data_IF_716105942104
#
_entry.id   IF_716105942104
#
_cell.length_a   1.000
_cell.length_b   1.000
_cell.length_c   1.000
_cell.angle_alpha   90.00
_cell.angle_beta   90.00
_cell.angle_gamma   90.00
#
_symmetry.space_group_name_H-M   'P 1'
#
loop_
_entity.id
_entity.type
_entity.pdbx_description
1 polymer ?
#
# COMPACT_ATOMS: atom_id res chain seq x y z
N UNK A 1 45.41 -33.48 -1.55
CA UNK A 1 44.57 -32.58 -1.17
C UNK A 1 44.33 -31.56 0.35
N UNK A 2 44.80 -30.32 -0.21
CA UNK A 2 45.61 -29.75 0.95
C UNK A 2 44.34 -29.08 2.13
N UNK A 3 45.00 -29.22 3.21
CA UNK A 3 44.31 -28.83 4.82
C UNK A 3 43.60 -27.56 4.95
N UNK A 4 43.80 -26.55 3.70
CA UNK A 4 43.14 -25.18 3.80
C UNK A 4 41.84 -25.21 3.13
N UNK A 5 41.42 -26.54 2.23
CA UNK A 5 40.71 -26.55 1.74
C UNK A 5 39.02 -26.85 2.44
N UNK A 6 40.28 -27.22 3.39
CA UNK A 6 39.04 -28.05 5.14
C UNK A 6 38.73 -27.24 6.01
N UNK A 7 39.58 -25.82 5.97
CA UNK A 7 39.51 -25.22 6.86
C UNK A 7 38.33 -24.19 6.34
N UNK A 8 38.50 -23.75 5.40
CA UNK A 8 37.92 -22.32 4.74
C UNK A 8 36.04 -22.81 5.02
N UNK A 9 35.50 -24.07 4.66
CA UNK A 9 34.23 -24.91 5.05
C UNK A 9 33.68 -24.78 6.26
N UNK A 10 34.62 -24.25 7.19
CA UNK A 10 34.10 -24.76 8.69
C UNK A 10 34.03 -23.24 8.81
N UNK A 11 34.50 -22.07 8.13
CA UNK A 11 34.81 -20.62 9.09
C UNK A 11 33.61 -19.59 8.58
N UNK A 12 32.86 -20.19 7.53
CA UNK A 12 31.78 -19.07 6.76
C UNK A 12 30.57 -19.81 7.40
N UNK A 13 30.28 -18.67 8.11
CA UNK A 13 28.92 -19.14 8.25
C UNK A 13 27.82 -19.45 7.52
N UNK A 14 27.22 -20.38 6.68
CA UNK A 14 26.65 -20.41 5.95
C UNK A 14 25.11 -19.63 6.12
N UNK A 15 25.38 -18.49 5.41
CA UNK A 15 23.98 -17.25 5.55
C UNK A 15 22.86 -17.94 5.52
N UNK A 16 21.90 -18.37 6.38
CA UNK A 16 20.50 -19.11 6.08
C UNK A 16 19.89 -18.24 5.51
N UNK A 17 19.57 -18.89 4.33
CA UNK A 17 18.37 -18.24 3.60
C UNK A 17 17.28 -18.14 4.30
N UNK A 18 17.28 -16.81 4.20
CA UNK A 18 16.00 -16.47 5.29
C UNK A 18 14.89 -16.99 4.23
N UNK A 19 14.00 -18.05 4.60
CA UNK A 19 13.00 -18.97 4.35
C UNK A 19 12.12 -17.54 3.65
N UNK A 20 11.78 -17.09 3.06
CA UNK A 20 10.52 -15.77 2.57
C UNK A 20 9.60 -16.73 2.81
N UNK A 21 9.00 -16.68 4.02
CA UNK A 21 7.54 -17.24 5.23
C UNK A 21 6.53 -16.40 3.92
N UNK A 22 6.32 -17.09 2.73
CA UNK A 22 5.26 -16.44 1.75
C UNK A 22 4.05 -17.20 2.28
N UNK A 23 3.52 -17.11 3.48
CA UNK A 23 2.17 -17.81 3.93
C UNK A 23 1.50 -17.68 3.86
N UNK A 24 1.20 -16.30 3.42
CA UNK A 24 0.01 -15.31 3.45
C UNK A 24 -0.72 -15.62 1.63
N UNK A 25 -0.10 -16.22 1.13
CA UNK A 25 -0.59 -16.04 -0.20
C UNK A 25 -1.37 -17.80 -0.86
N UNK A 26 -0.39 -18.76 0.02
CA UNK A 26 -1.25 -20.07 -0.02
C UNK A 26 -2.48 -20.11 0.63
N UNK A 27 -2.88 -19.52 1.57
CA UNK A 27 -3.83 -19.27 2.52
C UNK A 27 -4.98 -18.19 2.15
N UNK A 28 -4.66 -17.83 1.61
CA UNK A 28 -5.37 -16.54 0.81
C UNK A 28 -5.86 -17.17 -0.27
N UNK A 29 -5.42 -18.00 -1.37
CA UNK A 29 -5.55 -18.83 -1.74
C UNK A 29 -7.10 -20.00 -1.49
N UNK A 30 -6.85 -20.59 -0.24
CA UNK A 30 -7.67 -21.31 0.14
C UNK A 30 -8.78 -20.97 0.25
N UNK A 31 -9.47 -19.68 0.74
CA UNK A 31 -10.67 -19.10 0.43
C UNK A 31 -11.07 -18.84 -0.42
N UNK A 32 -10.42 -18.91 -1.73
CA UNK A 32 -11.34 -18.63 -3.19
C UNK A 32 -12.50 -19.91 -3.78
N UNK A 33 -13.22 -19.21 -2.78
CA UNK A 33 -14.38 -20.24 -3.02
C UNK A 33 -14.41 -20.40 -5.34
N UNK A 34 -14.61 -21.35 -5.33
CA UNK A 34 -14.83 -21.31 -6.84
C UNK A 34 -16.07 -21.24 -7.74
N UNK A 35 -16.83 -20.61 -6.39
CA UNK A 35 -18.01 -20.27 -7.06
C UNK A 35 -19.12 -19.35 -6.70
N UNK A 36 -20.59 -18.86 -6.71
CA UNK A 36 -20.41 -17.79 -5.85
C UNK A 36 -21.21 -17.99 -4.48
N UNK A 37 -20.91 -17.57 -3.03
CA UNK A 37 -21.24 -18.34 -1.29
C UNK A 37 -23.00 -18.62 -1.81
N UNK A 38 -23.36 -19.43 -1.36
CA UNK A 38 -24.80 -19.69 -1.55
C UNK A 38 -25.35 -19.28 -0.28
N UNK A 39 -24.53 -19.22 1.05
CA UNK A 39 -25.03 -19.14 2.33
C UNK A 39 -23.71 -17.94 3.13
N UNK A 40 -24.42 -17.13 3.93
CA UNK A 40 -23.81 -15.72 4.78
C UNK A 40 -22.15 -16.43 4.88
N UNK A 41 -22.14 -17.86 5.77
CA UNK A 41 -21.27 -18.12 6.48
C UNK A 41 -19.99 -18.05 5.62
N UNK A 42 -20.26 -18.61 4.35
CA UNK A 42 -19.45 -19.15 3.23
C UNK A 42 -19.07 -17.13 2.60
N UNK A 43 -19.40 -16.72 2.52
CA UNK A 43 -19.51 -15.33 1.93
C UNK A 43 -18.61 -14.53 3.23
N UNK A 44 -19.27 -14.38 4.45
CA UNK A 44 -17.56 -13.77 4.89
C UNK A 44 -16.57 -14.59 5.48
N UNK A 45 -16.25 -15.55 5.12
CA UNK A 45 -15.17 -16.29 5.00
C UNK A 45 -14.44 -16.04 3.73
N UNK A 46 -15.08 -15.72 2.52
CA UNK A 46 -14.94 -15.48 1.29
C UNK A 46 -14.59 -14.39 0.78
N UNK A 47 -14.72 -13.35 1.78
CA UNK A 47 -13.95 -11.98 1.70
C UNK A 47 -12.83 -11.12 2.28
N UNK A 48 -12.14 -11.20 0.61
CA UNK A 48 -10.85 -10.54 1.66
C UNK A 48 -10.67 -9.98 2.90
N UNK A 49 -11.50 -8.47 2.89
CA UNK A 49 -11.43 -8.46 4.11
C UNK A 49 -11.67 -8.98 5.38
N UNK A 50 -11.71 -10.40 5.57
CA UNK A 50 -12.14 -11.41 6.80
C UNK A 50 -10.54 -12.03 6.83
N UNK A 51 -9.24 -11.54 5.80
CA UNK A 51 -8.07 -12.14 6.44
C UNK A 51 -7.52 -10.68 6.89
N UNK A 52 -7.08 -11.31 7.95
CA UNK A 52 -5.83 -10.37 8.94
C UNK A 52 -4.72 -9.78 8.01
N UNK A 53 -4.26 -10.37 7.20
CA UNK A 53 -3.27 -9.86 6.02
C UNK A 53 -3.69 -8.57 5.36
N UNK A 54 -5.03 -8.75 4.91
CA UNK A 54 -5.33 -7.35 4.33
C UNK A 54 -5.09 -6.20 4.69
N UNK A 55 -5.55 -6.02 5.96
CA UNK A 55 -5.40 -4.56 6.80
C UNK A 55 -4.14 -3.62 6.77
N UNK A 56 -2.95 -4.50 6.52
CA UNK A 56 -1.87 -3.88 6.82
C UNK A 56 -1.68 -3.23 5.30
N UNK A 57 -2.11 -3.86 4.21
CA UNK A 57 -2.63 -3.43 2.52
C UNK A 57 -3.46 -2.29 2.59
N UNK A 58 -4.75 -2.61 3.52
CA UNK A 58 -5.25 -1.40 3.30
C UNK A 58 -5.02 0.18 4.07
N UNK A 59 -4.41 -0.29 4.98
CA UNK A 59 -3.93 1.21 5.98
C UNK A 59 -2.63 1.72 4.61
N UNK A 60 -1.77 0.84 4.08
CA UNK A 60 -0.88 1.71 3.21
C UNK A 60 -1.84 1.91 2.07
N UNK A 61 -3.12 1.80 1.50
CA UNK A 61 -3.30 2.23 0.40
C UNK A 61 -4.06 3.53 1.38
N UNK A 62 -5.08 3.56 2.20
CA UNK A 62 -5.53 4.69 2.75
C UNK A 62 -4.64 5.38 3.37
N UNK A 63 -3.44 5.60 3.75
CA UNK A 63 -2.39 6.60 3.93
C UNK A 63 -2.47 7.38 2.53
N UNK A 64 -1.77 6.27 1.63
CA UNK A 64 -1.45 7.51 0.16
C UNK A 64 -2.68 7.82 -0.58
N UNK A 65 -3.91 7.51 -0.49
CA UNK A 65 -4.94 8.10 -0.84
C UNK A 65 -5.33 9.09 -0.47
N UNK A 66 -5.39 9.38 1.17
CA UNK A 66 -5.12 10.51 1.95
C UNK A 66 -4.16 11.16 2.22
N UNK A 67 -2.99 11.32 1.93
CA UNK A 67 -1.88 12.19 2.12
C UNK A 67 -1.97 12.90 0.44
N UNK A 68 -1.83 11.88 -0.65
CA UNK A 68 -2.44 12.54 -2.05
C UNK A 68 -3.26 13.53 -2.13
N UNK A 69 -4.56 13.12 -1.61
CA UNK A 69 -6.08 14.14 -1.66
C UNK A 69 -5.83 15.25 -0.54
N UNK A 70 -4.94 15.55 0.35
CA UNK A 70 -4.82 16.16 1.12
C UNK A 70 -3.95 17.05 0.49
N UNK A 71 -3.30 16.65 -0.15
CA UNK A 71 -1.88 17.54 -1.04
C UNK A 71 -3.04 18.50 -2.27
N UNK A 72 -3.31 17.57 -3.00
CA UNK A 72 -4.01 18.49 -4.11
C UNK A 72 -4.97 19.44 -3.33
N UNK A 73 -5.61 18.81 -2.38
CA UNK A 73 -6.38 19.75 -1.56
C UNK A 73 -5.65 20.77 -1.37
N UNK A 74 -4.43 21.09 -0.15
CA UNK A 74 -3.62 22.21 0.43
C UNK A 74 -3.39 22.99 -1.29
N UNK A 75 -2.92 22.54 -2.37
CA UNK A 75 -2.44 23.54 -3.76
C UNK A 75 -3.75 23.95 -4.23
N UNK A 76 -5.08 23.26 -4.20
CA UNK A 76 -6.55 23.84 -4.50
C UNK A 76 -6.62 25.57 -3.63
N UNK A 77 -6.44 25.28 -2.09
CA UNK A 77 -6.83 25.60 -1.46
C UNK A 77 -5.99 27.32 -1.31
N UNK A 78 -4.55 27.11 -1.34
CA UNK A 78 -3.52 27.60 -0.82
C UNK A 78 -3.03 28.85 -2.13
N UNK A 79 -3.23 27.96 -3.54
CA UNK A 79 -2.94 28.92 -4.66
C UNK A 79 -3.89 30.14 -4.93
N UNK A 80 -3.03 31.01 -5.56
CA UNK A 80 -3.73 32.31 -5.46
C UNK A 80 -4.91 32.37 -6.59
N UNK A 81 -4.17 31.30 -7.90
CA UNK A 81 -4.58 31.03 -8.76
C UNK A 81 -6.04 30.39 -9.42
N UNK A 82 -6.41 29.56 -7.51
CA UNK A 82 -7.19 28.86 -7.46
C UNK A 82 -8.48 29.39 -7.20
N UNK A 83 -9.63 29.53 -7.30
CA UNK A 83 -10.67 30.64 -6.74
C UNK A 83 -11.89 29.81 -6.30
N UNK A 84 -11.56 29.01 -5.66
CA UNK A 84 -12.55 28.18 -5.07
C UNK A 84 -13.77 28.54 -4.03
N UNK A 85 -13.13 29.54 -2.82
CA UNK A 85 -13.40 30.53 -1.98
C UNK A 85 -13.79 31.88 -2.51
N UNK A 86 -15.49 31.82 -1.97
CA UNK A 86 -16.06 33.25 -2.70
C UNK A 86 -15.01 34.59 -2.51
N UNK A 87 -14.31 34.90 -1.31
CA UNK A 87 -13.31 36.03 -1.70
C UNK A 87 -12.81 36.00 -2.72
N UNK A 88 -11.71 34.85 -3.00
CA UNK A 88 -10.68 35.02 -3.95
C UNK A 88 -11.32 35.26 -5.46
N UNK A 89 -12.24 34.83 -5.53
CA UNK A 89 -13.61 34.99 -6.84
C UNK A 89 -13.43 36.49 -7.42
N UNK A 90 -13.58 37.33 -6.11
CA UNK A 90 -13.36 38.94 -6.48
C UNK A 90 -12.45 39.07 -6.84
N UNK A 91 -11.13 39.06 -6.49
CA UNK A 91 -9.87 39.72 -6.81
C UNK A 91 -9.83 39.49 -8.33
N UNK A 92 -8.61 41.19 -8.19
CA UNK A 92 -8.96 41.08 -9.94
C UNK A 92 -7.50 40.77 -10.33
N UNK A 93 -7.48 39.73 -11.35
CA UNK A 93 -6.24 38.86 -11.32
C UNK A 93 -4.80 40.06 -12.32
N UNK A 94 -5.45 40.41 -13.20
CA UNK A 94 -4.29 41.48 -14.13
C UNK A 94 -4.83 42.83 -14.25
N UNK A 95 -4.17 43.53 -13.81
CA UNK A 95 -4.49 45.12 -14.15
C UNK A 95 -3.15 45.29 -15.90
N UNK A 96 -3.58 45.50 -17.01
CA UNK A 96 -2.91 45.29 -18.02
C UNK A 96 -2.40 46.94 -18.08
N UNK A 97 -2.19 47.79 -17.03
CA UNK A 97 -1.93 49.23 -16.76
C UNK A 97 -0.81 49.32 -17.21
N UNK A 98 0.23 49.42 -18.36
CA UNK A 98 1.34 49.98 -18.77
C UNK A 98 1.42 51.65 -18.74
#
# INVERSE_FOLDING_TARGET
MNALTRTAMNVLPRARSAVVTRTMASESRAHLYTGMPTNMSQLRSSIWLSDPGAYPVIFTLGFACCFASSFIAYCAIRNPDVRITTGRRQQLLRTWEH
#
